data_IF_070909626704
#
_entry.id   IF_070909626704
#
_cell.length_a   1.000
_cell.length_b   1.000
_cell.length_c   1.000
_cell.angle_alpha   90.00
_cell.angle_beta   90.00
_cell.angle_gamma   90.00
#
_symmetry.space_group_name_H-M   'P 1'
#
loop_
_entity.id
_entity.type
_entity.pdbx_description
1 polymer ?
#
# COMPACT_ATOMS: atom_id res chain seq x y z
N UNK A 1 8.11 -29.41 -7.58
CA UNK A 1 9.31 -28.81 -8.24
C UNK A 1 9.63 -27.89 -7.36
N UNK A 2 10.72 -28.19 -7.15
CA UNK A 2 11.95 -27.17 -6.41
C UNK A 2 12.12 -26.18 -7.59
N UNK A 3 12.12 -25.07 -7.38
CA UNK A 3 12.98 -24.20 -8.44
C UNK A 3 14.19 -23.79 -8.62
N UNK A 4 15.17 -24.03 -9.44
CA UNK A 4 16.35 -23.11 -9.28
C UNK A 4 16.51 -22.06 -8.90
N UNK A 5 17.32 -22.38 -7.67
CA UNK A 5 17.60 -21.06 -6.41
C UNK A 5 18.06 -20.06 -7.81
N UNK A 6 17.86 -18.87 -7.60
CA UNK A 6 18.02 -17.51 -7.84
C UNK A 6 19.11 -16.98 -7.04
N UNK A 7 20.40 -16.32 -7.71
CA UNK A 7 20.97 -15.91 -6.58
C UNK A 7 20.83 -14.64 -6.15
N UNK A 8 20.80 -14.32 -4.36
CA UNK A 8 20.37 -12.90 -4.40
C UNK A 8 21.07 -11.81 -5.06
N UNK A 9 20.69 -10.98 -5.13
CA UNK A 9 21.10 -9.31 -5.39
C UNK A 9 22.48 -8.75 -3.95
N UNK A 10 23.13 -8.49 -4.89
CA UNK A 10 24.66 -8.03 -3.91
C UNK A 10 24.40 -6.34 -4.63
N UNK A 11 24.47 -5.35 -3.51
CA UNK A 11 24.60 -4.33 -3.13
C UNK A 11 25.81 -3.78 -3.38
N UNK A 12 26.16 -2.95 -4.30
CA UNK A 12 27.63 -1.95 -4.01
C UNK A 12 27.74 -1.31 -3.37
N UNK A 13 26.79 -0.94 -3.00
CA UNK A 13 26.92 0.33 -1.77
C UNK A 13 26.61 -0.15 -0.47
N UNK A 14 27.51 0.09 0.23
CA UNK A 14 26.80 -0.67 1.86
C UNK A 14 25.93 0.01 2.47
N UNK A 15 24.90 -0.44 3.29
CA UNK A 15 24.09 -0.36 3.98
C UNK A 15 24.28 0.00 5.48
N UNK A 16 24.26 1.40 5.70
CA UNK A 16 24.31 1.42 7.57
C UNK A 16 23.43 1.03 8.09
N UNK A 17 22.10 1.03 7.68
CA UNK A 17 20.90 0.00 7.97
C UNK A 17 20.00 -0.71 7.33
N UNK A 18 19.39 -1.72 7.21
CA UNK A 18 18.74 -2.38 6.36
C UNK A 18 17.44 -1.33 5.91
N UNK A 19 17.51 -1.43 4.53
CA UNK A 19 16.25 -0.50 4.09
C UNK A 19 14.59 -1.21 3.76
N UNK A 20 14.78 -2.54 4.34
CA UNK A 20 13.47 -3.14 4.65
C UNK A 20 13.00 -2.93 6.12
N UNK A 21 14.08 -3.36 6.93
CA UNK A 21 13.65 -2.85 7.86
C UNK A 21 13.67 -1.83 8.87
N UNK A 22 13.94 -0.79 8.06
CA UNK A 22 14.06 0.52 7.68
C UNK A 22 12.27 1.44 7.39
N UNK A 23 11.82 0.64 6.73
CA UNK A 23 10.87 0.86 5.79
C UNK A 23 10.15 0.28 6.60
N UNK A 24 9.88 -0.82 6.97
CA UNK A 24 8.83 -1.71 7.88
C UNK A 24 8.87 -0.15 9.46
N UNK A 25 9.44 -0.12 9.94
CA UNK A 25 9.50 0.97 11.11
C UNK A 25 8.34 2.02 10.38
N UNK A 26 8.18 1.92 10.00
CA UNK A 26 7.14 3.02 9.27
C UNK A 26 5.50 2.31 8.68
N UNK A 27 6.15 1.06 7.81
CA UNK A 27 4.91 0.71 7.10
C UNK A 27 4.49 -0.88 7.85
N UNK A 28 5.49 -1.57 8.62
CA UNK A 28 5.01 -3.05 9.23
C UNK A 28 4.14 -2.72 10.10
N UNK A 29 3.58 -1.56 10.67
CA UNK A 29 2.62 -1.73 11.91
C UNK A 29 1.06 -2.27 11.34
N UNK A 30 0.19 -2.65 11.95
CA UNK A 30 -1.29 -3.54 11.92
C UNK A 30 -1.72 -1.80 11.09
N UNK A 31 -2.20 -2.38 10.13
CA UNK A 31 -3.86 -1.35 9.16
C UNK A 31 -3.00 -0.30 7.88
N UNK A 32 -1.22 -0.13 8.75
CA UNK A 32 -0.98 1.00 7.79
C UNK A 32 -1.04 1.18 6.39
N UNK A 33 -0.29 -0.14 5.72
CA UNK A 33 -0.67 -0.46 4.35
C UNK A 33 -2.02 -0.16 4.02
N UNK A 34 -3.04 -0.42 4.59
CA UNK A 34 -4.28 -0.76 4.38
C UNK A 34 -5.05 0.71 3.78
N UNK A 35 -4.97 1.21 4.85
CA UNK A 35 -4.68 2.93 5.39
C UNK A 35 -4.34 3.60 3.98
N UNK A 36 -2.84 3.73 3.75
CA UNK A 36 -2.35 4.55 2.39
C UNK A 36 -3.24 3.46 1.15
N UNK A 37 -3.35 2.34 1.04
CA UNK A 37 -4.22 1.92 0.13
C UNK A 37 -5.59 2.56 -0.46
N UNK A 38 -6.12 2.57 0.74
CA UNK A 38 -7.58 3.03 0.58
C UNK A 38 -7.60 4.57 0.45
N UNK A 39 -6.48 4.98 1.09
CA UNK A 39 -6.50 6.75 0.62
C UNK A 39 -5.55 7.24 -0.89
N UNK A 40 -4.55 5.91 -1.67
CA UNK A 40 -4.55 6.51 -2.53
C UNK A 40 -5.16 5.66 -3.62
N UNK A 41 -5.94 4.76 -3.40
CA UNK A 41 -6.21 3.85 -4.31
C UNK A 41 -8.22 3.64 -4.73
N UNK A 42 -8.39 3.59 -3.47
CA UNK A 42 -9.92 3.88 -2.94
C UNK A 42 -10.65 5.32 -3.03
N UNK A 43 -9.91 6.21 -3.07
CA UNK A 43 -9.60 7.64 -2.20
C UNK A 43 -11.20 7.57 -1.76
N UNK A 44 -10.85 6.83 -0.56
CA UNK A 44 -11.07 6.96 0.54
C UNK A 44 -10.27 7.85 1.96
N UNK A 45 -11.02 9.34 1.48
CA UNK A 45 -9.80 9.87 1.94
C UNK A 45 -10.47 10.88 3.37
N UNK A 46 -11.37 10.36 3.94
CA UNK A 46 -11.93 11.06 5.42
C UNK A 46 -12.07 9.70 6.20
N UNK A 47 -11.98 10.27 7.53
CA UNK A 47 -11.76 8.80 8.90
C UNK A 47 -13.12 8.02 8.71
N UNK A 48 -14.36 8.50 8.73
CA UNK A 48 -15.41 7.48 8.41
C UNK A 48 -15.67 6.83 7.55
N UNK A 49 -14.93 7.41 6.43
CA UNK A 49 -15.01 6.48 5.18
C UNK A 49 -13.37 5.23 5.57
N UNK A 50 -12.51 5.36 5.61
CA UNK A 50 -11.45 4.32 6.24
C UNK A 50 -12.15 3.60 7.01
N UNK A 51 -12.72 3.82 8.56
CA UNK A 51 -13.65 2.78 9.08
C UNK A 51 -14.49 2.10 8.45
N UNK A 52 -15.19 2.64 7.24
CA UNK A 52 -16.00 1.85 6.73
C UNK A 52 -15.56 0.93 5.69
N UNK A 53 -14.51 0.90 5.07
CA UNK A 53 -13.89 0.70 3.85
C UNK A 53 -12.61 -0.89 4.59
N UNK A 54 -12.28 -0.47 6.04
CA UNK A 54 -11.26 -1.64 6.74
C UNK A 54 -11.87 -2.34 7.93
N UNK A 55 -12.26 -3.64 7.44
CA UNK A 55 -13.20 -4.09 8.37
C UNK A 55 -12.20 -4.62 9.67
N UNK A 56 -12.73 -4.61 10.93
CA UNK A 56 -11.82 -4.53 11.99
C UNK A 56 -11.00 -3.69 12.27
N UNK A 57 -11.17 -2.18 11.61
CA UNK A 57 -10.41 -0.89 12.01
C UNK A 57 -10.85 -0.25 13.32
N UNK A 58 -10.59 -0.15 14.38
CA UNK A 58 -11.14 0.82 15.29
C UNK A 58 -11.20 2.38 15.34
N UNK A 59 -11.74 3.36 15.63
CA UNK A 59 -11.40 5.02 15.63
C UNK A 59 -10.34 5.19 16.36
N UNK A 60 -10.15 4.87 17.54
CA UNK A 60 -8.54 4.46 18.24
C UNK A 60 -7.26 4.58 17.14
N UNK A 61 -8.14 3.09 16.96
CA UNK A 61 -6.50 2.17 16.19
C UNK A 61 -6.48 3.28 14.69
N UNK A 62 -6.84 3.62 14.17
CA UNK A 62 -7.42 5.04 12.78
C UNK A 62 -6.68 6.21 13.36
N UNK A 63 -6.92 6.82 14.44
CA UNK A 63 -6.58 8.03 14.41
C UNK A 63 -4.68 7.80 15.37
N UNK A 64 -4.71 6.82 15.57
CA UNK A 64 -3.03 6.83 15.82
C UNK A 64 -2.46 6.34 14.23
N UNK A 65 -2.94 5.64 13.66
CA UNK A 65 -2.03 5.57 12.35
C UNK A 65 -2.05 6.78 11.89
N UNK A 66 -3.17 7.67 11.63
CA UNK A 66 -2.67 8.46 10.69
C UNK A 66 -1.92 9.57 11.67
N UNK A 67 -1.85 9.49 12.42
CA UNK A 67 -1.05 10.70 13.37
C UNK A 67 0.59 10.02 13.15
N UNK A 68 0.88 8.83 13.24
CA UNK A 68 1.79 7.94 12.68
C UNK A 68 2.47 8.12 11.17
N UNK A 69 1.21 8.33 10.39
CA UNK A 69 1.81 8.01 8.90
C UNK A 69 1.89 10.08 8.59
N UNK A 70 1.00 10.79 9.25
CA UNK A 70 1.02 12.30 8.81
C UNK A 70 2.59 12.39 9.51
N UNK A 71 3.13 11.84 10.38
CA UNK A 71 4.25 12.51 11.13
C UNK A 71 5.47 11.92 10.27
N UNK A 72 5.37 10.62 9.55
CA UNK A 72 6.30 9.78 8.46
C UNK A 72 6.61 10.32 7.48
N UNK A 73 5.59 11.98 7.25
CA UNK A 73 5.38 12.23 5.73
C UNK A 73 5.06 11.74 4.57
N UNK A 74 4.27 10.09 4.84
CA UNK A 74 3.00 9.28 4.28
C UNK A 74 2.11 10.10 3.63
N UNK A 75 1.44 10.85 4.69
CA UNK A 75 0.06 11.33 4.06
C UNK A 75 0.06 12.95 4.39
N UNK A 76 -0.39 13.81 3.99
CA UNK A 76 -1.05 14.98 4.48
C UNK A 76 -2.08 15.37 4.79
N UNK A 77 -2.62 16.17 5.51
CA UNK A 77 -4.32 17.28 5.38
C UNK A 77 -3.99 17.79 4.34
N UNK A 78 -5.62 17.69 3.59
CA UNK A 78 -6.00 18.64 2.38
C UNK A 78 -7.18 19.26 3.12
N UNK A 79 -7.24 20.44 3.80
CA UNK A 79 -8.02 21.66 3.94
C UNK A 79 -9.37 21.44 2.94
N UNK A 80 -10.24 21.38 2.94
CA UNK A 80 -11.49 21.92 2.52
C UNK A 80 -11.63 23.47 2.84
N UNK A 81 -11.74 24.48 1.76
CA UNK A 81 -12.09 25.67 2.00
C UNK A 81 -13.15 26.61 2.50
N UNK A 82 -14.12 26.21 2.63
CA UNK A 82 -15.75 25.82 3.19
C UNK A 82 -15.80 25.22 4.51
N UNK A 83 -14.94 24.14 5.06
CA UNK A 83 -15.48 23.94 6.54
C UNK A 83 -14.32 23.56 7.28
N UNK A 84 -13.86 24.10 8.26
CA UNK A 84 -12.49 23.38 8.79
C UNK A 84 -12.85 22.19 9.17
N UNK A 85 -13.62 21.43 9.94
CA UNK A 85 -14.25 20.73 10.40
C UNK A 85 -14.22 19.40 9.36
N UNK A 86 -13.86 19.35 7.60
CA UNK A 86 -14.02 18.20 6.77
C UNK A 86 -12.55 17.89 6.66
N UNK A 87 -12.13 17.47 7.21
CA UNK A 87 -10.02 17.01 7.02
C UNK A 87 -10.23 15.77 6.28
N UNK A 88 -9.48 16.28 4.97
CA UNK A 88 -9.48 15.02 3.77
C UNK A 88 -7.67 14.64 4.05
N UNK A 89 -7.59 13.67 3.74
CA UNK A 89 -5.99 13.06 3.97
C UNK A 89 -5.59 12.50 2.59
N UNK A 90 -4.63 12.91 1.81
CA UNK A 90 -3.90 12.66 0.77
C UNK A 90 -2.46 11.87 0.70
N UNK A 91 -2.36 11.68 -0.05
CA UNK A 91 -0.87 10.76 -0.18
C UNK A 91 0.18 11.96 -0.72
N UNK A 92 1.70 11.97 0.08
CA UNK A 92 2.74 12.71 -0.34
C UNK A 92 3.02 11.67 -1.11
N UNK A 93 4.25 12.50 -2.24
CA UNK A 93 5.05 11.40 -2.93
C UNK A 93 5.65 10.27 -2.35
N UNK A 94 6.30 10.70 -0.96
CA UNK A 94 6.91 9.65 -0.75
C UNK A 94 5.76 8.29 -0.59
N UNK A 95 4.46 8.68 -0.09
CA UNK A 95 2.88 7.68 0.10
C UNK A 95 2.40 7.27 -1.04
N UNK A 96 3.13 7.88 -2.24
CA UNK A 96 2.66 7.41 -3.49
C UNK A 96 3.21 6.43 -4.13
N UNK A 97 4.77 6.13 -3.80
CA UNK A 97 5.96 5.55 -3.70
C UNK A 97 5.58 4.01 -3.50
N UNK A 98 4.94 4.11 -2.64
CA UNK A 98 4.13 2.63 -1.46
C UNK A 98 3.39 1.79 -2.60
N UNK A 99 2.57 2.84 -3.91
CA UNK A 99 1.65 1.65 -4.90
C UNK A 99 1.82 0.97 -5.06
N UNK A 100 3.52 0.48 -6.02
CA UNK A 100 3.90 -0.80 -6.22
C UNK A 100 4.21 -1.55 -5.51
N UNK A 101 5.07 -1.34 -4.37
CA UNK A 101 4.94 -2.29 -2.84
C UNK A 101 3.01 -3.00 -3.16
N UNK A 102 2.56 -2.37 -2.71
CA UNK A 102 1.05 -2.45 -2.54
C UNK A 102 0.52 -3.74 -3.69
N UNK A 103 1.00 -3.21 -4.83
CA UNK A 103 0.89 -4.32 -5.98
C UNK A 103 1.32 -5.48 -6.07
N UNK A 104 2.58 -5.52 -5.96
CA UNK A 104 3.13 -6.55 -5.75
C UNK A 104 3.11 -7.75 -4.23
N UNK A 105 2.41 -6.74 -3.63
CA UNK A 105 1.24 -7.84 -2.25
C UNK A 105 0.02 -8.38 -2.94
N UNK A 106 -0.49 -7.50 -3.78
CA UNK A 106 -1.91 -8.24 -4.84
C UNK A 106 -1.34 -9.13 -5.91
N UNK A 107 -0.12 -9.10 -6.11
CA UNK A 107 0.49 -10.60 -6.82
C UNK A 107 0.80 -11.88 -6.05
N UNK A 108 1.28 -11.18 -4.93
CA UNK A 108 1.55 -12.17 -4.01
C UNK A 108 0.44 -13.37 -3.23
N UNK A 109 -0.24 -12.25 -3.05
CA UNK A 109 -1.66 -12.55 -2.50
C UNK A 109 -2.93 -13.56 -3.12
N UNK A 110 -2.60 -12.67 -4.76
CA UNK A 110 -3.63 -13.73 -5.88
C UNK A 110 -2.80 -15.29 -6.03
N UNK A 111 -1.75 -15.06 -5.94
CA UNK A 111 -0.92 -16.27 -6.07
C UNK A 111 -1.27 -17.38 -5.55
N UNK A 112 -1.30 -17.22 -3.90
CA UNK A 112 -0.53 -18.15 -2.96
C UNK A 112 -1.82 -17.96 -1.94
N UNK A 113 -3.01 -17.54 -2.48
CA UNK A 113 -4.00 -17.25 -1.60
C UNK A 113 -5.45 -16.98 -2.19
N UNK A 114 -5.61 -17.88 -3.63
CA UNK A 114 -6.82 -17.40 -4.35
C UNK A 114 -7.70 -18.01 -3.85
N UNK A 115 -7.55 -18.96 -2.98
CA UNK A 115 -8.74 -19.33 -1.93
C UNK A 115 -9.33 -18.32 -1.24
N UNK A 116 -8.98 -17.08 -0.74
CA UNK A 116 -9.06 -16.41 0.31
C UNK A 116 -9.58 -15.01 -1.04
N UNK A 117 -9.37 -14.97 -1.88
CA UNK A 117 -8.91 -13.76 -2.75
C UNK A 117 -10.51 -13.89 -3.71
N UNK A 118 -10.28 -15.03 -4.23
CA UNK A 118 -11.12 -15.17 -5.58
C UNK A 118 -12.27 -15.73 -4.87
N UNK A 119 -13.73 -15.67 -5.58
CA UNK A 119 -14.81 -16.72 -5.64
C UNK A 119 -14.79 -17.66 -6.10
N UNK A 120 -13.87 -17.86 -7.29
CA UNK A 120 -13.45 -19.30 -7.78
C UNK A 120 -12.59 -19.89 -7.84
N UNK A 121 -11.63 -19.26 -6.58
CA UNK A 121 -10.37 -20.08 -5.95
C UNK A 121 -9.36 -20.32 -7.00
N UNK A 122 -9.59 -20.14 -7.98
CA UNK A 122 -8.24 -19.40 -8.88
C UNK A 122 -7.03 -18.61 -8.85
N UNK A 123 -5.80 -19.06 -9.06
CA UNK A 123 -4.50 -18.36 -9.38
C UNK A 123 -4.71 -17.00 -10.09
N UNK A 124 -4.33 -15.22 -9.76
CA UNK A 124 -4.48 -14.22 -11.49
C UNK A 124 -2.91 -14.11 -11.06
N UNK A 125 -2.33 -13.71 -11.98
CA UNK A 125 -1.42 -12.49 -12.67
C UNK A 125 -1.92 -10.83 -12.26
N UNK A 126 -1.17 -10.21 -12.48
CA UNK A 126 -1.37 -8.69 -12.15
C UNK A 126 -2.15 -8.38 -13.56
N UNK A 127 -1.69 -9.03 -14.60
CA UNK A 127 -1.70 -8.60 -15.85
C UNK A 127 -3.40 -9.18 -16.17
N UNK A 128 -3.79 -10.65 -15.17
CA UNK A 128 -5.33 -10.79 -15.53
C UNK A 128 -6.27 -10.25 -15.19
N UNK A 129 -5.17 -9.82 -13.90
CA UNK A 129 -6.20 -8.28 -12.19
C UNK A 129 -6.80 -7.44 -13.61
N UNK A 130 -5.58 -6.80 -13.83
CA UNK A 130 -5.69 -5.32 -14.50
C UNK A 130 -5.40 -5.47 -15.89
N UNK A 131 -6.15 -5.29 -16.80
CA UNK A 131 -5.61 -6.04 -18.49
C UNK A 131 -5.57 -4.64 -18.69
N UNK A 132 -6.54 -3.74 -18.33
CA UNK A 132 -7.15 -2.32 -18.79
C UNK A 132 -5.57 -1.69 -19.09
N UNK A 133 -4.25 -1.42 -18.61
CA UNK A 133 -3.11 -1.10 -18.95
C UNK A 133 -2.19 -2.20 -19.92
N UNK A 134 -2.31 -3.37 -20.01
CA UNK A 134 -1.61 -3.99 -20.40
C UNK A 134 -0.57 -4.95 -19.71
N UNK A 135 -0.95 -4.25 -18.84
CA UNK A 135 0.27 -4.78 -17.53
C UNK A 135 1.36 -3.33 -17.27
N UNK A 136 1.40 -2.47 -18.33
CA UNK A 136 2.44 -0.98 -18.21
C UNK A 136 1.76 -0.11 -17.20
N UNK A 137 0.58 -0.05 -16.01
CA UNK A 137 0.81 0.80 -15.30
C UNK A 137 1.99 1.18 -14.29
N UNK A 138 2.47 2.26 -14.23
CA UNK A 138 3.25 2.49 -13.44
C UNK A 138 3.27 1.97 -12.25
N UNK A 139 2.16 1.41 -11.35
CA UNK A 139 2.41 0.63 -9.94
C UNK A 139 2.62 -0.85 -10.06
N UNK A 140 2.24 -1.13 -11.36
CA UNK A 140 2.38 -2.52 -11.73
C UNK A 140 3.94 -2.60 -11.95
N UNK A 141 4.41 -1.06 -13.19
CA UNK A 141 5.95 -1.86 -13.54
C UNK A 141 7.20 -1.64 -12.26
N UNK A 142 6.88 -0.37 -11.09
CA UNK A 142 7.60 0.27 -10.73
C UNK A 142 8.70 0.85 -10.83
N UNK A 143 8.18 1.13 -12.41
CA UNK A 143 9.37 2.12 -12.63
C UNK A 143 9.21 3.59 -11.83
N UNK A 144 10.10 4.03 -11.50
CA UNK A 144 10.69 5.37 -10.40
C UNK A 144 10.61 6.47 -11.76
N UNK A 145 9.55 8.07 -11.09
CA UNK A 145 9.55 9.26 -12.20
C UNK A 145 11.02 9.72 -12.43
#
# INVERSE_FOLDING_TARGET
MASTPVEPPVPIVPFKNCPIATSLGVLGRKWSLLIIRDIGWKRADRFNALLRTIPGLTPRMLALRLSELEEADMIHKVEAHNSPKLVRWALTKKGEDIMPVLMRLVAFGSRWFPERVFEDERPRTLAEIYPQDGGNHPWITGAPD
#
